data_IF_835633158387
#
_entry.id   IF_835633158387
#
_cell.length_a   1.000
_cell.length_b   1.000
_cell.length_c   1.000
_cell.angle_alpha   90.00
_cell.angle_beta   90.00
_cell.angle_gamma   90.00
#
_symmetry.space_group_name_H-M   'P 1'
#
loop_
_entity.id
_entity.type
_entity.pdbx_description
1 polymer ?
#
# COMPACT_ATOMS: atom_id res chain seq x y z
N UNK A 1 -10.78 52.95 37.31
CA UNK A 1 -10.69 52.71 35.75
C UNK A 1 -11.43 52.37 35.30
N UNK A 2 -11.46 52.98 33.91
CA UNK A 2 -13.06 52.50 33.14
C UNK A 2 -12.90 50.97 32.33
N UNK A 3 -13.83 50.47 32.66
CA UNK A 3 -14.25 48.77 31.84
C UNK A 3 -14.37 49.24 30.34
N UNK A 4 -13.70 48.39 29.74
CA UNK A 4 -14.16 48.11 28.19
C UNK A 4 -15.26 46.75 28.28
N UNK A 5 -16.39 47.13 26.85
CA UNK A 5 -17.65 45.68 27.41
C UNK A 5 -17.16 45.18 25.77
N UNK A 6 -17.13 43.97 26.12
CA UNK A 6 -17.21 42.82 25.24
C UNK A 6 -18.25 42.14 24.40
N UNK A 7 -18.66 42.62 22.97
CA UNK A 7 -19.98 42.52 22.52
C UNK A 7 -19.49 40.85 21.61
N UNK A 8 -20.21 40.31 21.31
CA UNK A 8 -20.30 39.10 20.64
C UNK A 8 -19.23 39.55 19.39
N UNK A 9 -19.02 40.39 18.95
CA UNK A 9 -17.97 40.51 17.37
C UNK A 9 -16.65 40.62 17.68
N UNK A 10 -16.84 40.22 19.37
CA UNK A 10 -15.09 40.52 19.89
C UNK A 10 -14.33 39.17 20.14
N UNK A 11 -15.29 38.28 19.50
CA UNK A 11 -15.52 36.86 20.30
C UNK A 11 -15.49 35.87 18.45
N UNK A 12 -14.72 34.94 18.63
CA UNK A 12 -14.84 33.87 17.93
C UNK A 12 -14.49 32.25 18.33
N UNK A 13 -15.30 31.46 18.94
CA UNK A 13 -15.50 30.31 18.65
C UNK A 13 -14.80 29.47 17.52
N UNK A 14 -13.52 28.75 18.11
CA UNK A 14 -12.95 27.74 17.06
C UNK A 14 -12.76 26.65 17.95
N UNK A 15 -13.33 25.50 16.85
CA UNK A 15 -13.41 24.05 17.85
C UNK A 15 -12.42 23.09 16.81
N UNK A 16 -11.86 22.83 17.60
CA UNK A 16 -10.42 22.49 17.87
C UNK A 16 -9.97 20.77 18.06
N UNK A 17 -10.43 19.47 17.42
CA UNK A 17 -10.16 18.31 17.98
C UNK A 17 -8.32 17.99 18.07
N UNK A 18 -8.42 18.14 19.53
CA UNK A 18 -6.94 17.95 19.85
C UNK A 18 -6.40 16.18 20.03
N UNK A 19 -7.35 15.58 20.25
CA UNK A 19 -7.38 13.89 20.69
C UNK A 19 -8.51 13.28 20.01
N UNK A 20 -8.25 12.55 19.29
CA UNK A 20 -8.96 11.75 18.20
C UNK A 20 -9.36 10.22 18.83
N UNK A 21 -8.48 9.76 20.17
CA UNK A 21 -8.05 8.60 20.56
C UNK A 21 -7.57 7.63 19.86
N UNK A 22 -6.84 7.46 18.69
CA UNK A 22 -6.48 6.98 17.95
C UNK A 22 -5.37 7.60 17.37
N UNK A 23 -4.14 6.76 17.56
CA UNK A 23 -2.75 7.09 17.07
C UNK A 23 -2.60 7.53 15.91
N UNK A 24 -3.59 6.31 14.65
CA UNK A 24 -3.09 6.46 13.75
C UNK A 24 -4.02 7.72 13.12
N UNK A 25 -5.13 8.30 13.39
CA UNK A 25 -5.86 9.27 12.95
C UNK A 25 -4.91 10.87 13.25
N UNK A 26 -5.28 11.63 12.48
CA UNK A 26 -4.24 13.13 12.51
C UNK A 26 -5.30 13.85 12.06
N UNK A 27 -5.88 15.20 13.39
CA UNK A 27 -6.64 16.09 13.07
C UNK A 27 -5.78 17.55 12.93
N UNK A 28 -6.37 18.21 12.06
CA UNK A 28 -6.12 19.39 11.86
C UNK A 28 -6.77 20.89 11.73
N UNK A 29 -7.25 21.40 11.96
CA UNK A 29 -8.30 22.56 12.58
C UNK A 29 -7.88 23.63 12.03
N UNK A 30 -8.56 24.71 11.02
CA UNK A 30 -8.47 26.36 10.57
C UNK A 30 -9.24 26.50 10.11
N UNK A 31 -9.67 27.54 11.71
CA UNK A 31 -11.23 28.35 11.11
C UNK A 31 -12.42 27.07 11.85
N UNK A 32 -13.48 27.03 10.59
CA UNK A 32 -14.08 26.38 10.48
C UNK A 32 -14.26 25.24 9.99
N UNK A 33 -12.83 24.80 9.48
CA UNK A 33 -12.75 23.66 8.57
C UNK A 33 -12.04 22.44 9.60
N UNK A 34 -12.01 21.91 9.53
CA UNK A 34 -11.30 20.13 10.36
C UNK A 34 -10.88 18.95 8.99
N UNK A 35 -9.79 18.58 9.00
CA UNK A 35 -9.46 17.50 8.29
C UNK A 35 -8.83 16.07 8.87
N UNK A 36 -9.10 15.57 8.84
CA UNK A 36 -9.22 14.38 9.53
C UNK A 36 -8.24 13.06 8.83
N UNK A 37 -6.93 13.06 8.45
CA UNK A 37 -6.19 11.91 8.19
C UNK A 37 -6.06 10.60 8.92
N UNK A 38 -6.71 9.65 8.00
CA UNK A 38 -6.52 7.85 8.71
C UNK A 38 -4.96 7.77 7.65
N UNK A 39 -4.24 7.23 9.03
CA UNK A 39 -2.99 6.15 8.81
C UNK A 39 -2.63 4.86 9.09
N UNK A 40 -3.87 4.34 9.47
CA UNK A 40 -3.75 3.39 9.64
C UNK A 40 -3.58 2.07 8.07
N UNK A 41 -2.54 1.66 8.72
CA UNK A 41 -1.95 0.31 7.79
C UNK A 41 -3.06 -0.77 6.56
N UNK A 42 -3.65 -0.45 5.62
CA UNK A 42 -4.08 -1.52 5.04
C UNK A 42 -3.23 -2.51 4.46
N UNK A 43 -3.59 -4.04 4.84
CA UNK A 43 -3.14 -4.88 4.29
C UNK A 43 -3.31 -5.37 3.40
N UNK A 44 -4.69 -4.87 2.48
CA UNK A 44 -4.29 -5.23 1.37
C UNK A 44 -3.55 -4.62 0.47
N UNK A 45 -2.89 -2.98 0.58
CA UNK A 45 -2.27 -2.14 0.12
C UNK A 45 -0.63 -3.23 -0.09
N UNK A 46 -0.92 -3.16 1.24
CA UNK A 46 0.52 -3.47 1.57
C UNK A 46 0.89 -4.67 0.65
N UNK A 47 -0.13 -5.78 0.79
CA UNK A 47 0.51 -7.09 -0.27
C UNK A 47 0.31 -6.79 -1.38
N UNK A 48 -0.57 -5.44 -1.89
CA UNK A 48 -0.14 -4.80 -3.76
C UNK A 48 1.35 -4.51 -3.99
N UNK A 49 1.64 -3.92 -2.42
CA UNK A 49 3.32 -2.86 -2.51
C UNK A 49 4.93 -4.14 -2.80
N UNK A 50 3.85 -5.31 -2.20
CA UNK A 50 4.94 -6.01 -2.11
C UNK A 50 4.73 -7.47 -3.67
N UNK A 51 3.36 -7.75 -4.47
CA UNK A 51 3.85 -7.73 -5.59
C UNK A 51 3.78 -7.14 -6.53
N UNK A 52 3.95 -5.52 -6.50
CA UNK A 52 4.84 -4.96 -7.25
C UNK A 52 6.35 -5.11 -7.35
N UNK A 53 6.65 -5.36 -6.04
CA UNK A 53 8.40 -5.96 -5.34
C UNK A 53 8.92 -6.83 -6.51
N UNK A 54 8.06 -7.91 -6.26
CA UNK A 54 7.97 -8.99 -6.52
C UNK A 54 8.33 -8.88 -8.53
N UNK A 55 7.02 -8.71 -8.69
CA UNK A 55 7.37 -8.44 -10.43
C UNK A 55 8.27 -7.60 -10.76
N UNK A 56 8.62 -6.35 -10.53
CA UNK A 56 9.64 -5.48 -10.37
C UNK A 56 11.20 -6.51 -10.54
N UNK A 57 11.38 -7.51 -9.95
CA UNK A 57 12.56 -8.05 -9.44
C UNK A 57 12.50 -9.43 -10.90
N UNK A 58 11.39 -9.85 -11.26
CA UNK A 58 11.15 -11.17 -12.15
C UNK A 58 11.57 -9.91 -13.32
N UNK A 59 11.04 -9.03 -13.88
CA UNK A 59 11.64 -7.97 -14.92
C UNK A 59 12.57 -7.52 -14.86
N UNK A 60 13.65 -7.30 -13.74
CA UNK A 60 14.93 -7.05 -13.70
C UNK A 60 16.17 -8.36 -14.55
N UNK A 61 15.70 -9.48 -13.79
CA UNK A 61 15.76 -10.89 -13.85
C UNK A 61 16.38 -11.25 -15.51
N UNK A 62 14.75 -11.02 -16.01
CA UNK A 62 14.74 -11.07 -17.30
C UNK A 62 15.29 -10.43 -18.17
N UNK A 63 15.90 -9.03 -17.93
CA UNK A 63 16.80 -8.04 -18.81
C UNK A 63 18.01 -8.75 -18.64
N UNK A 64 18.32 -8.77 -17.19
CA UNK A 64 19.62 -9.09 -16.95
C UNK A 64 20.25 -10.34 -17.71
N UNK A 65 19.34 -11.37 -18.48
CA UNK A 65 19.62 -12.43 -19.22
C UNK A 65 19.06 -12.12 -21.11
N UNK A 66 19.39 -10.85 -21.28
CA UNK A 66 18.67 -10.28 -22.51
C UNK A 66 16.91 -10.82 -23.19
N UNK A 67 16.28 -11.14 -22.05
CA UNK A 67 15.11 -11.64 -22.64
C UNK A 67 14.23 -10.13 -22.86
N UNK A 68 13.40 -9.99 -23.82
CA UNK A 68 12.66 -9.06 -24.01
C UNK A 68 11.23 -9.56 -23.20
N UNK A 69 10.25 -8.59 -23.18
CA UNK A 69 9.24 -8.39 -22.53
C UNK A 69 7.95 -9.62 -22.89
N UNK A 70 7.95 -9.53 -24.07
CA UNK A 70 7.73 -10.51 -25.69
C UNK A 70 7.92 -11.84 -25.53
N UNK A 71 9.20 -11.86 -24.77
CA UNK A 71 9.54 -13.88 -25.41
C UNK A 71 8.94 -15.11 -24.05
N UNK A 72 8.81 -15.93 -24.74
CA UNK A 72 8.02 -17.13 -23.88
C UNK A 72 8.59 -17.42 -22.55
N UNK A 73 8.47 -17.20 -21.61
CA UNK A 73 9.30 -17.87 -20.61
C UNK A 73 8.44 -18.11 -19.38
N UNK A 74 8.60 -19.37 -18.93
CA UNK A 74 8.01 -20.51 -17.77
C UNK A 74 9.02 -19.50 -16.46
N UNK A 75 7.93 -19.09 -15.97
CA UNK A 75 8.73 -18.05 -14.58
C UNK A 75 7.95 -19.13 -13.38
N UNK A 76 8.50 -19.65 -12.25
CA UNK A 76 8.10 -19.89 -10.89
C UNK A 76 9.08 -19.05 -9.78
N UNK A 77 7.83 -19.06 -9.05
CA UNK A 77 8.87 -18.75 -7.18
C UNK A 77 8.43 -19.58 -6.64
N UNK A 78 9.39 -19.31 -5.69
CA UNK A 78 8.60 -20.00 -4.00
C UNK A 78 9.47 -18.98 -2.69
N UNK A 79 8.92 -18.69 -1.79
CA UNK A 79 9.56 -18.38 -0.92
C UNK A 79 10.14 -18.80 0.52
N UNK A 80 10.15 -18.61 1.51
CA UNK A 80 10.43 -19.30 2.91
C UNK A 80 9.94 -18.34 3.63
N UNK A 81 9.74 -17.38 2.87
CA UNK A 81 8.49 -15.81 3.76
C UNK A 81 7.69 -16.18 3.21
N UNK A 82 6.76 -15.92 4.63
CA UNK A 82 5.31 -16.52 4.88
C UNK A 82 4.52 -14.86 4.25
N UNK A 83 4.99 -14.36 4.19
CA UNK A 83 4.09 -12.63 3.32
C UNK A 83 4.45 -12.92 1.93
N UNK A 84 5.68 -13.13 1.30
CA UNK A 84 5.86 -13.28 0.41
C UNK A 84 4.86 -14.91 0.06
N UNK A 85 4.98 -15.74 0.57
CA UNK A 85 4.27 -16.77 -0.18
C UNK A 85 2.65 -16.68 -0.35
N UNK A 86 2.49 -15.57 1.09
CA UNK A 86 0.81 -15.41 0.99
C UNK A 86 0.55 -14.47 -0.32
N UNK A 87 1.40 -13.15 -0.51
CA UNK A 87 0.98 -12.91 -1.63
C UNK A 87 1.17 -13.42 -2.81
N UNK A 88 2.20 -14.43 -3.01
CA UNK A 88 2.51 -15.19 -4.08
C UNK A 88 1.32 -15.99 -4.70
N UNK A 89 0.70 -16.43 -3.50
CA UNK A 89 -1.38 -17.23 -3.56
C UNK A 89 -2.28 -16.04 -4.26
N UNK A 90 -2.59 -15.30 -2.99
CA UNK A 90 -3.46 -14.56 -3.02
C UNK A 90 -3.46 -13.37 -3.98
N UNK A 91 -2.09 -12.72 -4.72
CA UNK A 91 -2.09 -12.04 -5.37
C UNK A 91 -1.91 -12.14 -7.07
N UNK A 92 -1.82 -13.32 -6.83
CA UNK A 92 -1.44 -14.06 -8.02
C UNK A 92 -2.12 -13.43 -9.97
N UNK A 93 -3.64 -13.64 -9.99
CA UNK A 93 -3.77 -12.88 -11.05
C UNK A 93 -3.50 -11.14 -11.35
N UNK A 94 -2.74 -10.75 -9.99
CA UNK A 94 -2.36 -8.97 -10.12
C UNK A 94 -0.81 -8.97 -10.51
N UNK A 95 -0.02 -9.94 -10.54
CA UNK A 95 1.15 -10.24 -10.76
C UNK A 95 0.91 -11.12 -12.17
N UNK A 96 0.24 -12.13 -12.47
CA UNK A 96 0.54 -12.34 -13.79
C UNK A 96 -0.16 -11.10 -14.89
N UNK A 97 -1.09 -10.78 -14.63
CA UNK A 97 -1.11 -9.28 -15.08
C UNK A 97 -0.12 -8.20 -15.68
N UNK A 98 0.77 -7.81 -14.69
CA UNK A 98 1.77 -7.11 -14.77
C UNK A 98 3.06 -7.42 -15.29
N UNK A 99 2.98 -9.39 -15.47
CA UNK A 99 3.86 -9.30 -15.93
C UNK A 99 3.92 -10.03 -17.32
N UNK A 100 2.14 -10.13 -17.62
CA UNK A 100 1.87 -10.86 -18.59
C UNK A 100 2.60 -12.28 -18.90
N UNK A 101 2.22 -12.93 -18.19
CA UNK A 101 2.44 -14.05 -17.98
C UNK A 101 2.36 -14.73 -16.32
N UNK A 102 2.15 -15.97 -16.28
CA UNK A 102 1.77 -16.66 -15.27
C UNK A 102 3.09 -16.92 -14.61
N UNK A 103 3.02 -16.61 -12.92
CA UNK A 103 3.98 -16.45 -11.96
C UNK A 103 3.87 -18.09 -11.07
N UNK A 104 4.33 -19.36 -12.19
CA UNK A 104 4.05 -20.44 -11.03
C UNK A 104 4.16 -20.58 -9.72
N UNK A 105 3.98 -21.32 -8.88
CA UNK A 105 4.51 -21.69 -7.57
C UNK A 105 5.76 -22.85 -7.72
N UNK A 106 6.60 -23.07 -7.37
CA UNK A 106 7.89 -23.77 -8.03
C UNK A 106 7.43 -25.22 -6.80
N UNK A 107 6.52 -25.45 -6.47
CA UNK A 107 6.22 -26.66 -5.58
C UNK A 107 5.24 -27.44 -6.66
N UNK A 108 5.07 -26.61 -8.41
CA UNK A 108 4.22 -27.01 -9.53
C UNK A 108 4.66 -27.95 -10.50
N UNK A 109 6.33 -27.62 -10.14
CA UNK A 109 7.44 -27.96 -11.31
C UNK A 109 7.20 -29.49 -11.14
N UNK A 110 6.95 -30.36 -9.75
CA UNK A 110 6.95 -31.45 -9.69
C UNK A 110 6.38 -32.48 -10.35
N UNK A 111 5.68 -32.28 -11.27
CA UNK A 111 5.05 -33.13 -12.05
C UNK A 111 4.91 -33.55 -13.54
N UNK A 112 6.44 -33.38 -14.03
CA UNK A 112 7.18 -33.36 -15.22
C UNK A 112 8.34 -33.75 -15.42
N UNK A 113 8.72 -34.71 -14.55
CA UNK A 113 9.69 -36.10 -15.29
C UNK A 113 8.42 -37.41 -15.81
#
# INVERSE_FOLDING_TARGET
IQGFELTPEYITVTHTIKDLGDPNLEATSQGDVTVILDFTKDEDLLQLALAREITNRVQKLRKEVGLQQDDPVEMWASSTVKEVTEVLEKKSDYIDRLLRRPLMNAKDLQGHE
#
